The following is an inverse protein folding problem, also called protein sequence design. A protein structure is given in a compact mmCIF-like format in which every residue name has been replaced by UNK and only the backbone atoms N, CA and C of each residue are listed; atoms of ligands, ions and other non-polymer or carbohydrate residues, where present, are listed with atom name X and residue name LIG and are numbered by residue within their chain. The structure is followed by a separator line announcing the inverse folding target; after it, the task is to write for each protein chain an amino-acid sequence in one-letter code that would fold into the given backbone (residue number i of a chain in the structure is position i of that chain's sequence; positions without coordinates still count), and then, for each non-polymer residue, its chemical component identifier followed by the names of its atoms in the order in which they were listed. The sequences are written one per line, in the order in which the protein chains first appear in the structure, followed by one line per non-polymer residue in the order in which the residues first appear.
data_IF_691172580992
#
_entry.id   IF_691172580992
#
_cell.length_a   1.000
_cell.length_b   1.000
_cell.length_c   1.000
_cell.angle_alpha   90.00
_cell.angle_beta   90.00
_cell.angle_gamma   90.00
#
_symmetry.space_group_name_H-M   'P 1'
#
loop_
_entity.id
_entity.type
_entity.pdbx_description
1 polymer ?
#
# COMPACT_ATOMS: atom_id res chain seq x y z
N UNK A 1 -18.53 -6.28 -6.24
CA UNK A 1 -18.35 -5.13 -6.16
C UNK A 1 -16.94 -5.78 -5.41
N UNK A 2 -16.23 -5.38 -6.12
CA UNK A 2 -14.32 -5.59 -6.00
C UNK A 2 -14.24 -4.49 -4.91
N UNK A 3 -12.98 -4.77 -3.82
CA UNK A 3 -12.90 -3.84 -2.73
C UNK A 3 -11.15 -3.44 -3.56
N UNK A 4 -11.47 -2.37 -3.13
CA UNK A 4 -10.20 -1.68 -3.66
C UNK A 4 -9.09 -0.67 -1.97
N UNK A 5 -7.95 -1.36 -1.91
CA UNK A 5 -7.22 -0.60 -0.67
C UNK A 5 -6.30 0.30 -1.49
N UNK A 6 -6.11 1.86 -0.89
CA UNK A 6 -5.44 2.85 -1.69
C UNK A 6 -4.43 2.82 -0.65
N UNK A 7 -3.33 2.91 -0.53
CA UNK A 7 -2.34 3.59 0.52
C UNK A 7 -1.74 4.84 -0.73
N UNK A 8 -2.02 6.53 0.26
CA UNK A 8 -1.49 7.33 -0.34
C UNK A 8 -0.10 7.29 0.01
N UNK A 9 1.50 7.26 -0.11
CA UNK A 9 2.63 7.63 1.10
C UNK A 9 3.61 8.47 0.29
N UNK A 10 3.74 9.42 1.21
CA UNK A 10 4.30 10.71 1.24
C UNK A 10 5.84 9.90 1.85
N UNK A 11 7.03 10.48 1.07
CA UNK A 11 8.46 10.40 1.24
C UNK A 11 8.90 11.41 2.32
N UNK A 12 9.08 11.20 3.02
CA UNK A 12 10.37 12.38 4.03
C UNK A 12 11.10 12.91 3.00
N UNK A 13 11.53 14.54 3.04
CA UNK A 13 12.04 15.14 2.65
C UNK A 13 13.28 14.69 2.94
N UNK A 14 14.58 14.34 1.68
CA UNK A 14 15.67 13.76 1.49
C UNK A 14 16.32 12.30 1.86
N UNK A 15 14.98 11.23 1.70
CA UNK A 15 15.00 10.12 2.02
C UNK A 15 15.50 9.74 0.80
N UNK A 16 16.19 8.75 0.61
CA UNK A 16 16.94 8.33 -0.99
C UNK A 16 15.98 6.91 -1.68
N UNK A 17 15.49 7.67 -2.79
CA UNK A 17 14.45 7.09 -3.61
C UNK A 17 14.93 5.55 -3.54
N UNK A 18 15.77 4.68 -3.14
CA UNK A 18 16.16 3.29 -3.35
C UNK A 18 15.63 2.76 -1.68
N UNK A 19 15.78 3.27 -0.64
CA UNK A 19 15.12 2.89 0.47
C UNK A 19 13.89 2.96 0.31
N UNK A 20 12.96 3.87 -0.16
CA UNK A 20 11.40 4.07 -0.60
C UNK A 20 10.93 2.84 -1.31
N UNK A 21 11.98 2.42 -2.77
CA UNK A 21 11.62 1.52 -3.44
C UNK A 21 11.72 -0.06 -2.76
N UNK A 22 12.75 -0.30 -1.79
CA UNK A 22 13.24 -1.24 -0.74
C UNK A 22 11.92 -1.59 -0.27
N UNK A 23 11.08 -0.74 0.63
CA UNK A 23 10.32 -1.15 0.89
C UNK A 23 8.81 -1.14 0.35
N UNK A 24 8.85 -0.29 -0.90
CA UNK A 24 7.33 -0.93 -1.76
C UNK A 24 7.40 -2.26 -1.96
N UNK A 25 8.62 -2.41 -2.70
CA UNK A 25 9.10 -4.14 -2.82
C UNK A 25 8.59 -5.20 -2.33
N UNK A 26 8.87 -4.73 -1.00
CA UNK A 26 8.87 -5.44 0.33
C UNK A 26 7.04 -5.70 1.04
N UNK A 27 6.34 -4.14 0.61
CA UNK A 27 4.90 -4.12 0.70
C UNK A 27 4.24 -4.91 -0.36
N UNK A 28 4.54 -5.03 -1.65
CA UNK A 28 4.20 -5.60 -2.55
C UNK A 28 4.08 -6.90 -2.76
N UNK A 29 5.52 -7.56 -2.53
CA UNK A 29 5.69 -8.78 -1.57
C UNK A 29 4.48 -9.36 -0.75
N UNK A 30 4.38 -8.77 0.37
CA UNK A 30 3.75 -9.12 1.61
C UNK A 30 2.29 -8.98 1.23
N UNK A 31 1.82 -8.00 0.52
CA UNK A 31 0.40 -7.97 0.27
C UNK A 31 0.09 -9.04 -1.02
N UNK A 32 0.81 -9.62 -1.79
CA UNK A 32 0.50 -10.69 -2.86
C UNK A 32 0.51 -11.61 -1.99
N UNK A 33 1.70 -12.15 -1.11
CA UNK A 33 1.93 -13.17 -0.51
C UNK A 33 0.67 -13.54 0.68
N UNK A 34 0.04 -12.51 0.83
CA UNK A 34 -1.25 -12.27 1.70
C UNK A 34 -2.78 -12.63 1.09
N UNK A 35 -2.74 -12.55 -0.11
CA UNK A 35 -3.69 -12.70 -0.98
C UNK A 35 -4.24 -11.44 -1.89
N UNK A 36 -3.71 -10.60 -1.84
CA UNK A 36 -3.75 -8.82 -2.20
C UNK A 36 -4.11 -8.98 -3.53
N UNK A 37 -5.18 -8.97 -5.11
CA UNK A 37 -5.27 -9.04 -5.80
C UNK A 37 -4.69 -7.56 -6.71
N UNK A 38 -3.91 -7.47 -8.27
CA UNK A 38 -3.81 -6.43 -8.41
C UNK A 38 -2.80 -5.26 -8.27
N UNK A 39 -1.77 -6.08 -7.28
CA UNK A 39 -0.86 -5.19 -6.46
C UNK A 39 -0.34 -3.82 -7.57
N UNK A 40 -0.48 -2.48 -7.23
CA UNK A 40 0.29 -1.83 -8.31
C UNK A 40 0.66 -0.50 -7.65
N UNK A 41 1.90 -0.34 -7.53
CA UNK A 41 2.60 1.25 -7.40
C UNK A 41 2.93 2.29 -8.47
N UNK A 42 2.52 3.43 -7.97
CA UNK A 42 2.20 4.32 -8.77
C UNK A 42 3.14 5.49 -8.40
N UNK A 43 4.13 6.23 -8.87
CA UNK A 43 4.96 7.30 -8.67
C UNK A 43 3.74 8.79 -9.19
N UNK A 44 3.81 9.73 -8.46
CA UNK A 44 2.93 10.90 -8.74
C UNK A 44 3.87 11.37 -9.39
N UNK A 45 4.53 12.04 -10.62
CA UNK A 45 4.94 12.43 -11.75
C UNK A 45 4.67 14.26 -12.01
N UNK A 46 3.43 14.06 -12.28
CA UNK A 46 2.52 15.26 -11.72
C UNK A 46 1.34 15.25 -11.28
N UNK A 47 1.19 15.87 -10.32
CA UNK A 47 -0.10 15.63 -9.63
C UNK A 47 -0.11 17.00 -8.55
N UNK A 48 -0.23 18.31 -9.24
CA UNK A 48 -0.21 19.55 -7.97
C UNK A 48 0.46 19.36 -6.92
N UNK A 49 -0.30 19.52 -5.99
CA UNK A 49 0.05 19.73 -4.69
C UNK A 49 0.66 17.65 -4.00
N UNK A 50 -0.06 16.97 -4.93
CA UNK A 50 0.72 14.95 -4.95
C UNK A 50 1.50 15.05 -5.46
N UNK A 51 2.32 16.09 -6.16
CA UNK A 51 3.59 15.28 -6.84
C UNK A 51 5.12 14.78 -6.12
N UNK A 52 5.33 13.86 -6.32
CA UNK A 52 6.07 12.83 -5.41
C UNK A 52 5.23 11.71 -4.63
N UNK A 53 4.25 12.12 -4.53
CA UNK A 53 3.50 10.93 -3.66
C UNK A 53 3.34 10.11 -4.37
N UNK A 54 2.83 8.62 -3.72
CA UNK A 54 3.69 7.12 -4.23
C UNK A 54 1.83 6.91 -4.15
N UNK A 55 0.96 6.34 -5.48
CA UNK A 55 0.10 5.53 -4.97
C UNK A 55 0.17 3.92 -5.02
N UNK A 56 -0.42 3.25 -3.74
CA UNK A 56 -0.20 2.23 -3.66
C UNK A 56 -1.68 1.60 -3.64
N UNK A 57 -2.26 0.52 -4.93
CA UNK A 57 -3.17 -0.24 -5.21
C UNK A 57 -3.48 -1.57 -4.77
N UNK A 58 -4.49 -1.85 -4.40
CA UNK A 58 -4.80 -3.56 -3.99
C UNK A 58 -6.32 -3.57 -4.07
N UNK A 59 -6.82 -4.86 -4.56
CA UNK A 59 -8.02 -5.53 -5.03
C UNK A 59 -7.98 -6.81 -3.98
N UNK A 60 -9.20 -6.62 -3.52
CA UNK A 60 -9.66 -8.19 -3.39
C UNK A 60 -11.18 -8.18 -3.66
N UNK A 61 -11.54 -9.92 -3.79
CA UNK A 61 -12.87 -9.93 -4.20
C UNK A 61 -14.11 -9.02 -3.74
N UNK A 62 -13.96 -9.18 -2.59
CA UNK A 62 -15.18 -9.15 -1.04
C UNK A 62 -14.56 -8.55 -0.31
N UNK A 63 -15.88 -8.27 0.68
CA UNK A 63 -15.00 -7.72 2.05
C UNK A 63 -14.70 -8.85 3.06
N UNK A 64 -15.21 -10.09 2.95
CA UNK A 64 -14.56 -10.99 3.23
C UNK A 64 -13.26 -11.78 3.00
N UNK A 65 -12.83 -11.86 1.98
CA UNK A 65 -11.49 -11.73 1.72
C UNK A 65 -10.57 -10.54 1.82
N UNK A 66 -10.71 -9.10 1.68
CA UNK A 66 -10.28 -8.39 1.75
C UNK A 66 -9.49 -8.11 3.99
N UNK A 67 -10.91 -8.76 4.43
CA UNK A 67 -11.09 -9.16 5.89
C UNK A 67 -9.85 -10.03 6.16
N UNK A 68 -9.25 -11.07 5.64
CA UNK A 68 -8.87 -12.54 5.56
C UNK A 68 -7.59 -11.66 5.14
N UNK A 69 -7.53 -11.01 4.83
CA UNK A 69 -5.98 -10.57 3.98
C UNK A 69 -5.56 -9.71 4.86
N UNK A 70 -6.23 -8.68 5.71
CA UNK A 70 -5.87 -7.79 6.67
C UNK A 70 -5.43 -8.51 7.88
N UNK A 71 -6.22 -9.54 8.27
CA UNK A 71 -6.01 -10.08 9.40
C UNK A 71 -4.97 -11.15 9.06
N UNK A 72 -4.15 -11.54 8.02
CA UNK A 72 -3.21 -12.56 8.00
C UNK A 72 -2.17 -11.61 7.87
N UNK A 73 -2.12 -10.33 7.08
CA UNK A 73 -0.81 -9.40 7.44
C UNK A 73 -0.84 -8.64 8.77
N UNK A 74 -1.49 -8.26 9.94
CA UNK A 74 -1.12 -8.41 10.80
C UNK A 74 -0.97 -8.96 11.31
N UNK A 75 -0.56 -10.27 11.17
CA UNK A 75 -0.57 -11.38 11.59
C UNK A 75 1.39 -11.78 11.35
N UNK A 76 1.61 -11.06 10.64
CA UNK A 76 2.86 -11.63 10.06
C UNK A 76 3.80 -10.67 10.40
N UNK A 77 4.65 -11.21 10.59
CA UNK A 77 6.45 -10.62 11.59
C UNK A 77 7.06 -9.62 10.44
N UNK A 78 7.09 -9.93 9.92
CA UNK A 78 7.85 -9.46 8.14
C UNK A 78 6.74 -7.85 7.94
N UNK A 79 5.22 -7.83 8.32
CA UNK A 79 4.81 -6.96 8.26
C UNK A 79 4.56 -5.75 8.77
N UNK A 80 4.76 -6.28 10.52
CA UNK A 80 5.28 -5.46 11.26
C UNK A 80 6.43 -4.49 11.20
N UNK A 81 7.88 -5.65 11.10
CA UNK A 81 8.71 -4.76 11.15
C UNK A 81 8.54 -3.47 9.56
N UNK A 82 7.79 -4.32 8.70
CA UNK A 82 7.81 -3.54 7.48
C UNK A 82 7.00 -2.24 7.93
N UNK A 83 6.08 -1.73 8.85
CA UNK A 83 5.52 -0.29 9.28
C UNK A 83 6.63 0.23 10.04
N UNK A 84 7.17 -0.49 11.20
CA UNK A 84 8.44 0.10 11.59
C UNK A 84 9.49 0.86 11.08
N UNK A 85 9.94 0.21 9.97
CA UNK A 85 11.17 0.46 9.03
C UNK A 85 10.48 1.74 7.88
N UNK A 86 9.24 1.73 7.36
CA UNK A 86 8.66 2.68 6.28
C UNK A 86 8.27 3.86 7.74
N UNK A 87 7.86 4.06 8.59
CA UNK A 87 7.64 5.17 9.22
C UNK A 87 8.69 5.96 9.58
N UNK A 88 9.99 5.50 9.01
CA UNK A 88 11.01 6.30 9.78
C UNK A 88 11.56 7.26 8.46
N UNK A 89 11.17 6.71 7.07
CA UNK A 89 11.07 7.62 6.34
C UNK A 89 9.71 7.64 5.00
N UNK A 90 8.92 7.76 5.58
CA UNK A 90 7.34 7.96 5.18
C UNK A 90 6.34 8.03 5.84
N UNK A 91 5.47 8.70 5.51
CA UNK A 91 4.10 9.08 6.19
C UNK A 91 2.95 8.37 4.85
N UNK A 92 1.92 8.05 5.23
CA UNK A 92 0.94 7.50 4.56
C UNK A 92 -0.64 7.29 5.28
N UNK A 93 -1.39 7.33 4.36
CA UNK A 93 -2.94 7.64 4.43
C UNK A 93 -3.61 6.36 3.53
N UNK A 94 -4.14 5.36 4.59
CA UNK A 94 -4.81 4.57 3.87
C UNK A 94 -6.49 4.68 3.43
N UNK A 95 -7.53 4.21 2.44
CA UNK A 95 -8.41 4.49 1.94
C UNK A 95 -9.11 3.36 1.57
N UNK A 96 -9.89 2.45 2.36
CA UNK A 96 -10.62 1.42 1.41
C UNK A 96 -11.84 1.95 1.00
N UNK A 97 -12.18 0.70 -0.43
CA UNK A 97 -13.46 1.43 -0.97
C UNK A 97 -14.02 0.34 -1.55
N UNK A 98 -14.86 0.30 -2.26
CA UNK A 98 -15.69 -0.69 -2.90
C UNK A 98 -16.36 0.18 -4.12
N UNK A 99 -15.93 -0.79 -5.43
CA UNK A 99 -16.64 -0.46 -6.85
C UNK A 99 -18.05 -0.66 -6.64
N UNK A 100 -19.23 0.42 -7.30
CA UNK A 100 -20.56 0.25 -7.55
C UNK A 100 -20.88 -0.04 -8.56
N UNK A 101 -21.98 -0.81 -9.01
CA UNK A 101 -22.83 -0.43 -9.85
C UNK A 101 -23.63 0.75 -10.45
N UNK A 102 -23.18 0.88 -11.52
CA UNK A 102 -24.38 1.89 -12.37
C UNK A 102 -24.98 1.82 -13.32
#
# INVERSE_FOLDING_TARGET
MTIVATTIIHPNPGVAWDDVQKQLKRASALASKHGAENVTVLVNMVGGQGTNAIGFLTTAQDWATYGQVQQSLNTDPDYQGLLIDASQIATWENYVSQTIDL
#
